data_IF_120677574618
#
_entry.id   IF_120677574618
#
_cell.length_a   1.000
_cell.length_b   1.000
_cell.length_c   1.000
_cell.angle_alpha   90.00
_cell.angle_beta   90.00
_cell.angle_gamma   90.00
#
_symmetry.space_group_name_H-M   'P 1'
#
loop_
_entity.id
_entity.type
_entity.pdbx_description
1 polymer ?
#
# COMPACT_ATOMS: atom_id res chain seq x y z
N UNK A 1 32.43 -8.27 -48.71
CA UNK A 1 30.55 -8.23 -48.06
C UNK A 1 31.40 -8.48 -46.73
N UNK A 2 30.71 -7.24 -46.12
CA UNK A 2 30.82 -7.40 -44.55
C UNK A 2 29.73 -8.90 -43.56
N UNK A 3 30.13 -9.63 -42.36
CA UNK A 3 29.57 -10.13 -41.77
C UNK A 3 29.35 -8.93 -41.04
N UNK A 4 27.51 -8.81 -40.57
CA UNK A 4 26.87 -8.53 -39.65
C UNK A 4 27.21 -8.62 -38.54
N UNK A 5 27.47 -8.60 -37.12
CA UNK A 5 26.78 -8.54 -35.97
C UNK A 5 26.12 -7.93 -34.88
N UNK A 6 25.32 -7.63 -34.51
CA UNK A 6 24.05 -7.13 -33.74
C UNK A 6 24.16 -7.35 -32.26
N UNK A 7 24.43 -6.24 -31.64
CA UNK A 7 24.80 -6.12 -30.10
C UNK A 7 23.64 -5.95 -30.02
N UNK A 8 22.77 -7.25 -29.28
CA UNK A 8 21.18 -6.80 -28.65
C UNK A 8 22.11 -6.50 -27.57
N UNK A 9 21.96 -6.01 -26.36
CA UNK A 9 22.09 -5.81 -25.11
C UNK A 9 20.62 -5.55 -24.56
N UNK A 10 20.60 -6.56 -23.86
CA UNK A 10 19.66 -6.95 -22.54
C UNK A 10 19.66 -6.35 -21.95
N UNK A 11 19.17 -5.19 -21.80
CA UNK A 11 19.20 -4.55 -20.48
C UNK A 11 18.12 -4.67 -19.66
N UNK A 12 17.17 -5.76 -18.83
CA UNK A 12 16.42 -5.87 -17.91
C UNK A 12 16.90 -4.31 -16.91
N UNK A 13 15.45 -3.87 -17.02
CA UNK A 13 15.52 -3.05 -15.69
C UNK A 13 14.42 -3.03 -15.39
N UNK A 14 14.10 -3.52 -14.19
CA UNK A 14 13.12 -3.76 -12.97
C UNK A 14 11.60 -3.98 -13.53
N UNK A 15 11.20 -4.92 -13.67
CA UNK A 15 9.88 -5.11 -13.21
C UNK A 15 9.64 -4.55 -11.32
N UNK A 16 9.56 -3.42 -11.25
CA UNK A 16 9.44 -3.07 -9.70
C UNK A 16 7.32 -3.53 -10.10
N UNK A 17 7.41 -4.58 -9.59
CA UNK A 17 5.66 -4.76 -9.18
C UNK A 17 6.25 -3.74 -7.84
N UNK A 18 5.77 -2.22 -7.95
CA UNK A 18 4.55 -1.89 -6.61
C UNK A 18 3.50 -2.56 -7.42
N UNK A 19 3.60 -3.45 -6.57
CA UNK A 19 2.75 -4.18 -5.77
C UNK A 19 1.59 -2.95 -5.34
N UNK A 20 0.72 -2.14 -6.19
CA UNK A 20 -0.17 -0.54 -5.68
C UNK A 20 -0.63 -1.20 -4.27
N UNK A 21 0.35 -0.57 -3.69
CA UNK A 21 -0.22 -1.55 -2.07
C UNK A 21 -1.71 -0.74 -1.55
N UNK A 22 -2.69 -1.28 -2.02
CA UNK A 22 -3.74 -0.59 -1.59
C UNK A 22 -3.66 -0.27 -0.62
N UNK A 23 -3.63 1.09 -0.30
CA UNK A 23 -3.78 2.15 0.37
C UNK A 23 -4.90 2.64 0.41
N UNK A 24 -5.29 2.41 1.71
CA UNK A 24 -6.86 2.95 2.05
C UNK A 24 -6.61 4.35 2.53
N UNK A 25 -8.02 5.39 1.98
CA UNK A 25 -8.05 6.55 2.54
C UNK A 25 -8.94 6.82 3.97
N UNK A 26 -8.51 7.55 5.14
CA UNK A 26 -9.64 7.45 6.09
C UNK A 26 -11.17 8.40 5.21
N UNK A 27 -12.16 7.74 5.80
CA UNK A 27 -13.40 8.43 4.97
C UNK A 27 -13.86 7.36 3.43
N UNK A 28 -12.98 6.68 3.28
CA UNK A 28 -13.14 6.00 1.83
C UNK A 28 -13.98 4.75 1.91
N UNK A 29 -14.97 4.61 1.39
CA UNK A 29 -15.70 3.41 0.80
C UNK A 29 -15.35 1.82 1.44
N UNK A 30 -15.29 0.87 2.09
CA UNK A 30 -14.78 -0.29 2.31
C UNK A 30 -15.84 -1.59 2.04
N UNK A 31 -16.82 -0.76 1.66
CA UNK A 31 -18.23 -2.04 1.34
C UNK A 31 -18.03 -3.65 0.96
N UNK A 32 -16.52 -3.47 0.01
CA UNK A 32 -16.32 -4.43 -0.26
C UNK A 32 -15.60 -5.53 0.89
N UNK A 33 -14.81 -5.16 2.07
CA UNK A 33 -13.96 -5.60 2.64
C UNK A 33 -15.52 -5.96 3.86
N UNK A 34 -14.68 -6.63 4.90
CA UNK A 34 -14.99 -6.96 6.22
C UNK A 34 -14.83 -6.31 7.37
N UNK A 35 -15.75 -6.27 8.35
CA UNK A 35 -15.46 -5.39 8.95
C UNK A 35 -14.27 -5.48 9.93
N UNK A 36 -13.39 -5.02 10.52
CA UNK A 36 -12.03 -4.75 11.11
C UNK A 36 -10.53 -5.27 10.30
N UNK A 37 -11.46 -5.40 9.08
CA UNK A 37 -10.76 -5.11 7.88
C UNK A 37 -9.12 -3.98 7.83
N UNK A 38 -8.52 -4.06 8.13
CA UNK A 38 -7.16 -3.00 8.45
C UNK A 38 -6.39 -2.73 7.19
N UNK A 39 -6.10 -1.68 6.97
CA UNK A 39 -5.20 -0.91 5.51
C UNK A 39 -4.53 -0.34 6.03
N UNK A 40 -3.30 -0.21 5.68
CA UNK A 40 -2.25 1.19 5.46
C UNK A 40 -3.06 2.30 5.05
N UNK A 41 -3.06 3.40 5.53
CA UNK A 41 -3.02 5.30 4.83
C UNK A 41 -1.52 5.40 4.12
N UNK A 42 -2.19 5.61 2.57
CA UNK A 42 -0.93 6.15 1.38
C UNK A 42 -0.17 6.92 2.61
N UNK A 43 0.67 6.95 1.87
CA UNK A 43 2.18 7.73 2.49
C UNK A 43 2.02 8.26 3.99
N UNK A 44 1.02 8.26 5.13
CA UNK A 44 1.28 8.63 6.48
C UNK A 44 1.46 8.15 7.20
N UNK A 45 1.73 6.43 6.78
CA UNK A 45 2.22 5.40 8.26
C UNK A 45 1.15 5.28 9.20
N UNK A 46 -0.61 5.46 8.90
CA UNK A 46 -0.93 5.06 9.82
C UNK A 46 -1.79 3.80 9.82
N UNK A 47 -2.53 2.94 10.16
CA UNK A 47 -3.42 1.77 10.11
C UNK A 47 -4.61 2.66 10.05
N UNK A 48 -5.55 2.06 8.89
CA UNK A 48 -6.86 1.93 8.87
C UNK A 48 -7.89 1.01 9.10
N UNK A 49 -9.18 1.00 9.47
CA UNK A 49 -10.16 -0.16 10.03
C UNK A 49 -11.42 0.42 9.53
N UNK A 50 -12.05 -0.54 8.50
CA UNK A 50 -13.18 -0.93 7.96
C UNK A 50 -14.07 -1.10 8.97
N UNK A 51 -14.88 0.07 9.13
CA UNK A 51 -15.51 0.18 10.38
C UNK A 51 -17.02 0.34 9.50
N UNK A 52 -18.22 0.31 10.59
CA UNK A 52 -19.62 1.04 10.18
C UNK A 52 -20.01 1.69 11.57
N UNK A 53 -20.38 3.01 11.06
CA UNK A 53 -20.98 4.10 11.99
C UNK A 53 -22.40 4.15 12.01
N UNK A 54 -23.19 3.40 13.00
CA UNK A 54 -24.46 3.64 13.21
C UNK A 54 -24.95 2.42 11.67
N UNK A 55 -26.16 3.11 11.13
CA UNK A 55 -26.87 2.77 9.88
C UNK A 55 -26.34 2.85 8.61
N UNK A 56 -25.21 3.92 8.78
CA UNK A 56 -24.26 4.55 7.61
C UNK A 56 -23.49 3.30 6.90
N UNK A 57 -22.90 3.72 5.75
CA UNK A 57 -22.12 2.73 4.88
C UNK A 57 -20.38 2.34 5.50
N UNK A 58 -20.12 1.28 5.10
CA UNK A 58 -18.27 0.94 5.84
C UNK A 58 -17.34 1.84 5.31
N UNK A 59 -17.26 2.66 6.03
CA UNK A 59 -15.59 3.50 5.85
C UNK A 59 -14.38 2.90 6.51
N UNK A 60 -12.99 3.07 5.83
CA UNK A 60 -11.83 3.47 6.44
C UNK A 60 -12.00 4.18 7.71
N UNK A 61 -11.86 4.39 9.02
CA UNK A 61 -11.47 5.25 10.21
C UNK A 61 -10.56 4.89 10.44
N UNK A 62 -9.60 6.17 10.95
CA UNK A 62 -7.99 6.17 11.49
C UNK A 62 -8.32 5.23 12.57
N UNK A 63 -7.28 3.62 13.00
CA UNK A 63 -7.31 3.22 13.97
C UNK A 63 -5.67 3.79 14.78
N UNK A 64 -4.51 3.72 14.14
CA UNK A 64 -3.40 4.00 14.97
C UNK A 64 -2.43 4.73 13.90
N UNK A 65 -1.43 5.35 15.09
CA UNK A 65 -0.63 5.74 13.90
C UNK A 65 1.19 5.01 14.14
N UNK A 66 1.23 4.52 12.68
CA UNK A 66 2.92 3.85 13.04
C UNK A 66 3.60 4.39 13.55
N UNK A 67 4.84 3.98 14.51
CA UNK A 67 6.01 4.53 14.76
C UNK A 67 7.04 4.74 13.56
N UNK A 68 7.77 5.69 13.39
CA UNK A 68 8.59 5.78 12.72
C UNK A 68 9.82 5.46 12.73
N UNK A 69 10.00 4.15 12.22
CA UNK A 69 11.31 3.50 11.64
C UNK A 69 12.59 4.29 11.57
N UNK A 70 13.63 3.65 12.20
CA UNK A 70 15.15 4.88 12.54
C UNK A 70 15.68 4.66 11.03
N UNK A 71 15.16 4.19 10.16
CA UNK A 71 15.86 4.42 9.05
C UNK A 71 14.93 5.38 7.54
N UNK A 72 13.85 5.70 8.67
CA UNK A 72 13.33 6.37 7.53
C UNK A 72 12.10 5.33 6.14
N UNK A 73 12.27 4.25 6.62
CA UNK A 73 11.57 3.66 6.01
C UNK A 73 9.66 3.51 5.77
N UNK A 74 9.17 2.56 4.84
CA UNK A 74 8.11 2.11 5.54
C UNK A 74 7.35 2.32 6.79
N UNK A 75 6.43 2.42 7.30
CA UNK A 75 5.71 2.56 8.30
C UNK A 75 4.82 1.66 8.59
N UNK A 76 4.05 1.67 7.46
CA UNK A 76 2.71 0.31 7.50
C UNK A 76 2.95 -0.04 6.53
N UNK A 77 2.84 -1.98 6.63
CA UNK A 77 2.09 -2.52 4.98
C UNK A 77 0.96 -3.72 5.31
N UNK A 78 0.25 -3.58 4.27
CA UNK A 78 -1.00 -4.96 4.75
C UNK A 78 -1.68 -4.43 6.05
N UNK A 79 -1.72 -2.85 6.36
CA UNK A 79 -3.09 -2.91 7.66
C UNK A 79 -1.78 -2.99 8.69
N UNK A 80 -0.61 -3.09 8.88
CA UNK A 80 -0.03 -3.91 10.02
C UNK A 80 1.46 -2.35 10.16
N UNK A 81 1.76 -2.05 11.10
CA UNK A 81 2.84 -1.38 11.57
C UNK A 81 4.23 -2.23 11.50
N UNK A 82 4.97 -1.61 10.40
CA UNK A 82 6.39 -2.08 10.38
C UNK A 82 7.03 -0.78 11.36
N UNK A 83 8.72 -1.78 12.01
CA UNK A 83 9.13 -0.65 12.76
C UNK A 83 11.15 -1.02 12.64
#
# INVERSE_FOLDING_TARGET
MKPTTLFIAALGLFSTSATAQVCAKPGKSCVGQVLGHQECQCNAGIVLECVKIGNGPRTYQMLKNCPKPKNGGIRCIDGRCVG
#
